data_IF_735597161671
#
_entry.id   IF_735597161671
#
_cell.length_a   1.000
_cell.length_b   1.000
_cell.length_c   1.000
_cell.angle_alpha   90.00
_cell.angle_beta   90.00
_cell.angle_gamma   90.00
#
_symmetry.space_group_name_H-M   'P 1'
#
loop_
_entity.id
_entity.type
_entity.pdbx_description
1 polymer ?
#
# COMPACT_ATOMS: atom_id res chain seq x y z
N UNK A 1 8.30 25.81 9.70
CA UNK A 1 9.11 24.56 10.46
C UNK A 1 7.82 23.96 10.96
N UNK A 2 6.75 24.51 11.64
CA UNK A 2 5.54 23.70 11.83
C UNK A 2 4.67 23.18 10.80
N UNK A 3 4.60 24.07 9.69
CA UNK A 3 3.81 23.71 8.52
C UNK A 3 4.95 22.50 7.78
N UNK A 4 5.91 22.24 7.90
CA UNK A 4 6.39 21.16 7.32
C UNK A 4 6.50 20.32 8.56
N UNK A 5 6.16 20.12 9.71
CA UNK A 5 5.48 18.75 10.24
C UNK A 5 4.51 18.50 10.09
N UNK A 6 3.77 19.46 10.13
CA UNK A 6 2.02 18.98 9.56
C UNK A 6 2.48 18.08 8.63
N UNK A 7 3.15 18.52 7.35
CA UNK A 7 3.18 17.46 5.82
C UNK A 7 3.41 16.36 6.26
N UNK A 8 4.54 16.20 7.24
CA UNK A 8 5.37 15.07 7.52
C UNK A 8 4.33 13.68 8.54
N UNK A 9 3.42 14.26 9.13
CA UNK A 9 2.38 14.73 9.60
C UNK A 9 1.41 14.03 8.81
N UNK A 10 0.79 14.16 7.62
CA UNK A 10 -0.34 14.02 6.96
C UNK A 10 0.37 12.90 5.90
N UNK A 11 2.02 12.54 5.48
CA UNK A 11 2.39 11.89 4.80
C UNK A 11 2.40 10.50 5.29
N UNK A 12 2.38 10.77 6.46
CA UNK A 12 3.12 9.42 7.54
C UNK A 12 1.84 8.81 7.78
N UNK A 13 0.52 9.45 7.69
CA UNK A 13 -0.63 8.82 7.69
C UNK A 13 -1.42 8.40 6.58
N UNK A 14 -0.69 9.01 5.47
CA UNK A 14 -1.39 8.54 3.92
C UNK A 14 -0.28 6.76 3.64
N UNK A 15 0.93 7.13 4.36
CA UNK A 15 1.57 5.92 4.19
C UNK A 15 1.37 4.79 5.08
N UNK A 16 0.82 5.03 6.21
CA UNK A 16 0.02 3.91 7.22
C UNK A 16 -0.94 3.33 6.56
N UNK A 17 -2.07 4.60 5.50
CA UNK A 17 -3.30 4.29 5.04
C UNK A 17 -3.27 3.48 3.83
N UNK A 18 -1.90 3.16 3.45
CA UNK A 18 -1.55 2.11 2.01
C UNK A 18 -1.50 1.25 2.38
N UNK A 19 -0.55 0.97 3.55
CA UNK A 19 -0.25 -0.09 4.00
C UNK A 19 -1.19 -0.83 4.34
N UNK A 20 -2.11 -0.40 5.27
CA UNK A 20 -3.20 -1.00 5.93
C UNK A 20 -4.02 -1.46 4.39
N UNK A 21 -4.30 -0.62 3.16
CA UNK A 21 -5.08 -1.49 2.23
C UNK A 21 -4.14 -2.41 1.41
N UNK A 22 -3.07 -2.29 1.38
CA UNK A 22 -1.98 -3.58 0.62
C UNK A 22 -2.09 -4.67 1.82
N UNK A 23 -2.47 -4.83 3.04
CA UNK A 23 -2.29 -6.02 3.71
C UNK A 23 -3.48 -6.22 3.35
N UNK A 24 -4.48 -5.44 3.44
CA UNK A 24 -6.45 -6.20 3.45
C UNK A 24 -6.65 -6.47 1.92
N UNK A 25 -5.66 -6.34 1.24
CA UNK A 25 -6.17 -7.17 -0.01
C UNK A 25 -5.09 -8.38 -0.18
N UNK A 26 -4.21 -8.35 0.36
CA UNK A 26 -3.52 -10.12 0.59
C UNK A 26 -4.62 -10.60 1.44
N UNK A 27 -5.05 -10.25 2.65
CA UNK A 27 -5.84 -10.94 3.33
C UNK A 27 -7.06 -11.42 2.54
N UNK A 28 -7.98 -10.68 1.79
CA UNK A 28 -8.57 -10.89 0.90
C UNK A 28 -8.16 -12.09 -0.07
N UNK A 29 -7.15 -12.07 -0.73
CA UNK A 29 -6.42 -12.98 -1.36
C UNK A 29 -6.93 -14.09 -0.77
N UNK A 30 -6.08 -14.07 0.05
CA UNK A 30 -5.68 -15.53 0.99
C UNK A 30 -7.08 -16.47 1.70
N UNK A 31 -7.72 -15.08 2.13
CA UNK A 31 -8.80 -15.87 2.47
C UNK A 31 -9.97 -16.24 1.10
N UNK A 32 -10.30 -16.01 0.40
CA UNK A 32 -10.55 -16.78 -0.86
C UNK A 32 -10.06 -17.73 -1.60
N UNK A 33 -8.45 -17.63 -1.83
CA UNK A 33 -7.76 -18.90 -1.88
C UNK A 33 -7.97 -19.92 -0.99
N UNK A 34 -8.06 -20.15 0.68
CA UNK A 34 -8.54 -20.87 1.46
C UNK A 34 -10.17 -21.15 0.70
N UNK A 35 -10.97 -20.27 0.71
CA UNK A 35 -12.19 -20.99 0.59
C UNK A 35 -12.38 -22.05 -0.82
N UNK A 36 -11.51 -21.37 -1.95
CA UNK A 36 -11.21 -22.39 -3.07
C UNK A 36 -11.03 -23.82 -2.74
N UNK A 37 -10.28 -24.08 -1.89
CA UNK A 37 -9.47 -25.02 -1.54
C UNK A 37 -10.39 -25.99 -0.71
N UNK A 38 -11.62 -25.46 0.33
CA UNK A 38 -12.13 -25.79 0.87
C UNK A 38 -13.35 -26.72 0.75
N UNK A 39 -13.75 -25.95 -0.95
CA UNK A 39 -15.01 -26.87 -1.91
C UNK A 39 -15.28 -27.90 -1.47
N UNK A 40 -16.63 -28.62 -1.01
CA UNK A 40 -17.06 -29.87 -1.19
C UNK A 40 -16.73 -31.10 -2.24
N UNK A 41 -16.05 -31.61 -2.41
CA UNK A 41 -15.82 -32.63 -3.58
C UNK A 41 -17.15 -32.88 -4.18
N UNK A 42 -18.37 -32.79 -3.78
CA UNK A 42 -19.65 -32.70 -3.88
C UNK A 42 -19.86 -31.93 -4.95
N UNK A 43 -19.21 -30.66 -5.21
CA UNK A 43 -19.98 -29.63 -6.03
C UNK A 43 -19.32 -30.60 -7.51
N UNK A 44 -19.85 -30.91 -8.61
CA UNK A 44 -19.34 -31.27 -9.91
C UNK A 44 -20.58 -30.95 -10.73
N UNK A 45 -19.87 -30.93 -11.51
CA UNK A 45 -20.30 -30.91 -12.84
C UNK A 45 -20.58 -29.26 -13.14
N UNK A 46 -21.74 -28.72 -13.71
CA UNK A 46 -21.32 -27.07 -14.78
C UNK A 46 -21.34 -26.15 -13.24
N UNK A 47 -21.73 -26.21 -12.29
CA UNK A 47 -21.50 -25.61 -10.75
C UNK A 47 -20.25 -25.08 -10.93
N UNK A 48 -19.47 -26.30 -10.62
CA UNK A 48 -17.87 -26.18 -10.14
C UNK A 48 -17.25 -25.58 -11.57
N UNK A 49 -17.53 -25.98 -12.82
CA UNK A 49 -17.08 -25.38 -13.66
C UNK A 49 -17.08 -23.68 -13.37
N UNK A 50 -18.78 -23.41 -13.22
CA UNK A 50 -19.03 -21.80 -13.19
C UNK A 50 -18.01 -21.33 -12.36
N UNK A 51 -17.82 -22.14 -11.22
CA UNK A 51 -17.22 -21.42 -9.99
C UNK A 51 -15.83 -20.70 -10.43
N UNK A 52 -15.27 -22.24 -10.79
CA UNK A 52 -13.60 -22.37 -10.82
C UNK A 52 -13.37 -21.20 -12.25
N UNK A 53 -13.99 -21.06 -13.41
CA UNK A 53 -13.91 -19.92 -13.94
C UNK A 53 -13.60 -18.34 -13.59
N UNK A 54 -15.19 -18.03 -12.70
CA UNK A 54 -15.24 -17.09 -11.73
C UNK A 54 -14.24 -16.77 -10.95
N UNK A 55 -13.93 -17.70 -10.02
CA UNK A 55 -12.96 -17.71 -9.36
C UNK A 55 -11.54 -17.26 -10.05
N UNK A 56 -11.14 -18.25 -10.82
CA UNK A 56 -9.94 -17.46 -11.26
C UNK A 56 -9.87 -16.06 -12.38
N UNK A 57 -10.98 -15.53 -12.67
CA UNK A 57 -11.11 -14.31 -13.40
C UNK A 57 -10.99 -13.20 -11.25
N UNK A 58 -11.56 -13.76 -10.79
CA UNK A 58 -11.66 -12.90 -9.57
C UNK A 58 -9.75 -13.32 -8.97
N UNK A 59 -9.67 -14.30 -8.94
CA UNK A 59 -7.77 -14.24 -8.29
C UNK A 59 -6.79 -13.48 -9.25
N UNK A 60 -6.89 -13.06 -10.87
CA UNK A 60 -6.30 -12.79 -11.51
C UNK A 60 -6.62 -11.03 -10.95
N UNK A 61 -7.74 -10.94 -11.00
CA UNK A 61 -8.18 -9.16 -10.15
C UNK A 61 -7.74 -8.93 -9.23
N UNK A 62 -7.83 -9.87 -8.36
CA UNK A 62 -7.66 -9.56 -6.69
C UNK A 62 -6.26 -9.64 -7.01
N UNK A 63 -5.07 -10.20 -7.81
CA UNK A 63 -3.54 -9.75 -7.60
C UNK A 63 -3.12 -8.42 -8.44
N UNK A 64 -4.16 -8.61 -9.36
CA UNK A 64 -3.70 -6.75 -9.89
C UNK A 64 -4.02 -5.74 -8.70
N UNK A 65 -4.90 -6.16 -8.30
CA UNK A 65 -5.29 -5.02 -6.79
C UNK A 65 -4.34 -5.03 -5.90
N UNK A 66 -3.81 -6.42 -5.58
CA UNK A 66 -2.46 -6.55 -4.58
C UNK A 66 -1.07 -5.55 -5.14
N UNK A 67 -1.28 -5.87 -6.49
CA UNK A 67 0.12 -5.26 -7.12
C UNK A 67 -0.12 -3.43 -7.00
N UNK A 68 -1.43 -2.94 -7.41
CA UNK A 68 -1.45 -1.81 -7.56
C UNK A 68 -1.54 -1.54 -5.96
N UNK A 69 -2.05 -1.62 -4.90
CA UNK A 69 -1.67 -1.53 -3.62
C UNK A 69 -0.27 -1.33 -2.96
N UNK A 70 0.53 -2.30 -3.60
CA UNK A 70 1.83 -2.29 -3.20
C UNK A 70 2.63 -1.29 -4.13
N UNK A 71 2.03 -0.90 -5.35
CA UNK A 71 2.75 0.27 -6.09
C UNK A 71 2.22 1.28 -4.88
N UNK A 72 1.36 2.21 -4.98
CA UNK A 72 0.95 2.49 -3.77
C UNK A 72 1.82 2.78 -2.83
N UNK A 73 1.73 2.04 -2.38
CA UNK A 73 2.66 1.91 -1.29
C UNK A 73 3.78 2.55 -0.55
N UNK A 74 5.18 2.01 -1.65
CA UNK A 74 6.01 2.38 -2.22
C UNK A 74 6.20 3.74 -2.48
N UNK A 75 5.38 4.12 -3.14
CA UNK A 75 5.25 5.43 -3.89
C UNK A 75 5.06 6.32 -2.75
N UNK A 76 4.15 6.35 -2.10
CA UNK A 76 3.77 6.87 -0.49
C UNK A 76 5.26 7.14 0.27
N UNK A 77 5.57 6.08 0.35
CA UNK A 77 6.72 5.73 1.02
C UNK A 77 8.03 6.75 0.52
N UNK A 78 8.22 6.83 -0.41
CA UNK A 78 9.55 7.33 -1.18
C UNK A 78 8.87 8.71 -1.27
N UNK A 79 8.03 9.04 -1.32
CA UNK A 79 7.58 11.01 -1.06
C UNK A 79 7.79 10.87 0.32
N UNK A 80 7.28 10.25 1.36
CA UNK A 80 8.07 10.99 2.16
C UNK A 80 9.11 10.76 2.88
N UNK A 81 10.16 9.90 2.28
CA UNK A 81 11.26 10.04 2.44
C UNK A 81 12.26 11.37 1.75
N UNK A 82 11.82 11.71 0.46
CA UNK A 82 11.73 12.81 -0.26
C UNK A 82 11.48 14.14 0.40
N UNK A 83 10.78 14.31 0.99
CA UNK A 83 9.77 15.17 2.49
C UNK A 83 10.85 15.12 2.68
N UNK A 84 11.01 14.29 3.65
CA UNK A 84 11.99 14.30 5.15
C UNK A 84 13.41 14.84 4.49
N UNK A 85 14.08 14.02 3.32
CA UNK A 85 15.09 14.74 3.07
C UNK A 85 15.29 16.28 2.37
N UNK A 86 14.53 16.65 2.19
CA UNK A 86 14.23 17.98 1.51
C UNK A 86 14.73 18.77 2.65
N UNK A 87 13.37 18.72 3.92
CA UNK A 87 13.42 19.28 4.98
C UNK A 87 14.77 19.21 6.00
N UNK A 88 15.33 17.92 6.07
CA UNK A 88 16.75 18.44 6.65
C UNK A 88 17.62 18.92 6.15
N UNK A 89 17.47 18.80 4.47
CA UNK A 89 18.40 19.79 4.02
C UNK A 89 18.30 21.12 4.18
N UNK A 90 16.88 22.10 4.50
CA UNK A 90 16.49 23.31 4.58
C UNK A 90 17.30 23.54 6.13
N UNK A 91 17.14 22.85 6.99
CA UNK A 91 17.17 22.73 8.34
C UNK A 91 18.66 23.31 8.22
N UNK A 92 19.64 22.63 8.00
CA UNK A 92 20.84 22.40 7.45
C UNK A 92 21.21 23.67 6.92
N UNK A 93 20.49 23.86 5.71
CA UNK A 93 21.47 25.29 4.81
C UNK A 93 20.92 26.80 6.01
N UNK A 94 19.58 26.47 6.62
CA UNK A 94 19.41 27.25 7.38
C UNK A 94 20.24 27.92 8.58
N UNK A 95 20.48 26.32 9.62
CA UNK A 95 21.42 26.60 10.36
C UNK A 95 22.98 27.58 9.84
N UNK A 96 23.18 26.79 8.88
CA UNK A 96 24.77 27.43 8.12
C UNK A 96 24.61 29.06 8.19
N UNK A 97 23.67 29.27 7.53
CA UNK A 97 23.47 30.59 6.87
C UNK A 97 23.02 31.54 8.38
N UNK A 98 22.59 31.23 9.31
CA UNK A 98 22.17 31.63 10.73
C UNK A 98 23.75 31.86 11.14
N UNK A 99 24.62 30.81 11.50
CA UNK A 99 25.59 30.76 11.74
C UNK A 99 26.85 31.54 11.25
N UNK A 100 26.86 32.45 10.08
CA UNK A 100 27.56 33.27 9.64
C UNK A 100 26.92 34.61 9.61
N UNK A 101 25.49 34.85 10.13
CA UNK A 101 25.03 36.15 10.37
C UNK A 101 25.33 36.71 12.01
N UNK A 102 26.25 35.67 12.76
CA UNK A 102 26.26 35.86 14.00
C UNK A 102 27.69 36.08 14.28
#
# INVERSE_FOLDING_TARGET
MSEQQADIATLTQLVQSMTQLHEYCLLLQQGAQSFAAVLPAEWQGAAMASFQATFQQWSAQATTLAEAADGLTKHSQLVLQAYQQTIDALNTAWTDFSAQLA
#
